data_IF_248081179981
#
_entry.id   IF_248081179981
#
_cell.length_a   1.000
_cell.length_b   1.000
_cell.length_c   1.000
_cell.angle_alpha   90.00
_cell.angle_beta   90.00
_cell.angle_gamma   90.00
#
_symmetry.space_group_name_H-M   'P 1'
#
loop_
_entity.id
_entity.type
_entity.pdbx_description
1 polymer ?
#
# COMPACT_ATOMS: atom_id res chain seq x y z
N UNK A 1 43.08 -15.81 -0.58
CA UNK A 1 41.99 -15.75 0.44
C UNK A 1 41.10 -14.92 0.13
N UNK A 2 40.03 -15.02 -0.67
CA UNK A 2 39.13 -14.39 -1.38
C UNK A 2 37.96 -14.75 -1.14
N UNK A 3 37.49 -15.06 -0.06
CA UNK A 3 36.26 -15.27 0.12
C UNK A 3 34.85 -14.89 0.78
N UNK A 4 35.30 -13.75 1.66
CA UNK A 4 34.49 -13.04 2.19
C UNK A 4 34.03 -12.14 2.90
N UNK A 5 34.42 -11.28 1.59
CA UNK A 5 33.55 -9.75 1.27
C UNK A 5 32.54 -9.75 0.31
N UNK A 6 32.01 -10.57 -0.20
CA UNK A 6 30.31 -11.05 -0.69
C UNK A 6 29.17 -11.60 0.50
N UNK A 7 29.90 -12.54 1.31
CA UNK A 7 28.58 -12.65 2.19
C UNK A 7 27.95 -11.34 3.14
N UNK A 8 28.66 -10.35 3.17
CA UNK A 8 28.95 -9.42 4.18
C UNK A 8 28.29 -8.27 3.40
N UNK A 9 27.78 -7.90 1.89
CA UNK A 9 27.70 -7.07 1.30
C UNK A 9 25.75 -7.23 1.10
N UNK A 10 25.84 -8.56 1.11
CA UNK A 10 24.26 -9.04 0.88
C UNK A 10 23.45 -8.91 1.83
N UNK A 11 24.42 -9.22 3.41
CA UNK A 11 22.83 -8.90 4.83
C UNK A 11 23.00 -7.34 4.79
N UNK A 12 24.38 -6.70 4.60
CA UNK A 12 24.21 -5.30 4.51
C UNK A 12 22.66 -4.58 3.56
N UNK A 13 22.57 -4.67 2.40
CA UNK A 13 21.31 -4.30 1.50
C UNK A 13 20.07 -4.90 2.11
N UNK A 14 20.02 -6.07 2.75
CA UNK A 14 18.99 -6.37 3.23
C UNK A 14 18.64 -5.70 4.67
N UNK A 15 19.58 -5.76 5.08
CA UNK A 15 19.28 -4.36 6.41
C UNK A 15 18.88 -3.04 6.25
N UNK A 16 19.33 -2.37 5.13
CA UNK A 16 18.88 -1.06 4.61
C UNK A 16 17.44 -1.14 3.98
N UNK A 17 16.98 -2.71 3.33
CA UNK A 17 15.55 -2.01 2.82
C UNK A 17 14.63 -2.51 3.82
N UNK A 18 14.98 -3.10 5.03
CA UNK A 18 14.12 -3.40 6.41
C UNK A 18 13.86 -2.16 6.69
N UNK A 19 15.40 -1.42 6.78
CA UNK A 19 15.06 0.09 7.64
C UNK A 19 14.46 1.20 7.01
N UNK A 20 14.58 0.75 5.72
CA UNK A 20 13.83 1.40 4.73
C UNK A 20 12.17 1.47 4.58
N UNK A 21 11.87 0.28 4.32
CA UNK A 21 10.84 -0.04 4.86
C UNK A 21 9.70 0.25 6.06
N UNK A 22 10.44 0.10 7.09
CA UNK A 22 10.17 0.70 8.83
C UNK A 22 10.09 2.45 8.60
N UNK A 23 10.64 3.28 7.64
CA UNK A 23 10.72 4.68 7.61
C UNK A 23 9.85 4.64 7.08
N UNK A 24 9.15 4.19 6.10
CA UNK A 24 8.03 4.62 5.79
C UNK A 24 7.18 3.99 5.96
N UNK A 25 6.59 3.21 7.10
CA UNK A 25 5.72 2.49 7.86
C UNK A 25 5.69 4.09 8.38
N UNK A 26 6.66 4.13 9.39
CA UNK A 26 6.73 5.42 10.17
C UNK A 26 6.58 6.98 10.01
N UNK A 27 6.63 6.90 8.63
CA UNK A 27 6.21 8.36 8.13
C UNK A 27 4.88 7.89 7.84
N UNK A 28 4.27 7.04 7.08
CA UNK A 28 2.87 6.43 6.84
C UNK A 28 2.04 6.49 8.56
N UNK A 29 2.22 6.22 9.43
CA UNK A 29 2.04 6.83 10.66
C UNK A 29 1.85 8.06 11.30
N UNK A 30 3.19 8.92 10.91
CA UNK A 30 3.65 10.43 11.69
C UNK A 30 2.06 10.96 10.44
N UNK A 31 2.02 10.39 9.14
CA UNK A 31 0.96 11.36 8.82
C UNK A 31 -0.73 11.37 9.35
N UNK A 32 -0.71 9.84 9.32
CA UNK A 32 -2.03 9.43 9.95
C UNK A 32 -2.14 10.04 11.55
N UNK A 33 -1.40 9.92 11.98
CA UNK A 33 -1.64 10.95 13.33
C UNK A 33 -2.08 12.13 13.70
N UNK A 34 -1.42 12.90 12.50
CA UNK A 34 -1.52 14.63 12.17
C UNK A 34 -2.74 14.84 11.50
N UNK A 35 -3.43 13.72 10.43
CA UNK A 35 -4.63 13.78 10.36
C UNK A 35 -5.78 13.55 11.28
N UNK A 36 -5.34 12.41 11.85
CA UNK A 36 -6.28 12.12 12.89
C UNK A 36 -5.73 13.72 13.95
N UNK A 37 -5.06 14.32 14.39
CA UNK A 37 -5.50 15.24 14.96
C UNK A 37 -6.22 16.25 14.99
N UNK A 38 -6.12 16.39 13.67
CA UNK A 38 -6.88 18.12 12.84
C UNK A 38 -8.37 17.33 12.51
N UNK A 39 -8.75 15.87 12.06
CA UNK A 39 -10.38 15.49 12.09
C UNK A 39 -10.83 16.03 13.31
N UNK A 40 -10.13 15.07 14.72
CA UNK A 40 -10.75 15.44 16.04
C UNK A 40 -11.16 17.04 16.30
N UNK A 41 -10.14 17.72 15.90
CA UNK A 41 -10.07 19.30 16.09
C UNK A 41 -11.09 20.03 15.44
N UNK A 42 -12.01 19.28 14.50
CA UNK A 42 -13.10 19.53 13.68
C UNK A 42 -14.01 18.86 13.59
N UNK A 43 -14.26 18.19 14.89
CA UNK A 43 -15.21 16.78 14.92
C UNK A 43 -15.18 15.77 13.56
N UNK A 44 -14.55 15.65 12.92
CA UNK A 44 -14.68 15.05 11.51
C UNK A 44 -14.06 13.38 11.79
N UNK A 45 -13.94 12.93 13.67
CA UNK A 45 -13.28 11.57 13.07
C UNK A 45 -13.47 10.24 12.38
N UNK A 46 -15.01 10.17 11.76
CA UNK A 46 -15.57 9.45 11.39
C UNK A 46 -14.68 9.06 10.29
N UNK A 47 -14.49 10.54 9.39
CA UNK A 47 -13.62 10.32 8.40
C UNK A 47 -12.04 10.13 8.23
N UNK A 48 -11.82 9.43 9.44
CA UNK A 48 -10.17 8.90 9.96
C UNK A 48 -10.49 7.54 9.25
N UNK A 49 -11.02 6.74 8.95
CA UNK A 49 -11.64 5.66 8.31
C UNK A 49 -11.04 5.63 6.53
N UNK A 50 -11.94 6.52 5.88
CA UNK A 50 -11.21 6.98 4.78
C UNK A 50 -9.35 7.18 4.60
N UNK A 51 -9.21 7.96 5.28
CA UNK A 51 -8.23 8.11 5.04
C UNK A 51 -7.06 7.17 5.44
N UNK A 52 -7.22 6.43 6.55
CA UNK A 52 -6.44 4.98 6.53
C UNK A 52 -6.68 4.12 5.51
N UNK A 53 -7.95 4.13 4.69
CA UNK A 53 -8.12 3.64 3.32
C UNK A 53 -7.01 3.95 2.52
N UNK A 54 -6.91 4.99 2.21
CA UNK A 54 -6.36 5.75 1.13
C UNK A 54 -4.65 5.59 1.40
N UNK A 55 -4.11 5.07 2.70
CA UNK A 55 -2.64 4.80 2.71
C UNK A 55 -2.67 3.14 2.06
N UNK A 56 -3.25 2.72 1.19
CA UNK A 56 -2.75 1.59 0.51
C UNK A 56 -2.57 2.07 -0.47
N UNK A 57 -2.50 3.05 -1.15
CA UNK A 57 -2.12 3.36 -2.57
C UNK A 57 -0.19 3.40 -2.33
N UNK A 58 0.18 4.00 -0.72
CA UNK A 58 1.43 3.92 -0.93
C UNK A 58 2.29 2.39 -0.80
N UNK A 59 1.21 1.35 -0.89
CA UNK A 59 1.93 -0.09 -0.92
C UNK A 59 3.10 -0.26 -2.17
N UNK A 60 2.38 0.29 -3.54
CA UNK A 60 4.02 0.38 -4.48
C UNK A 60 4.82 0.86 -4.07
N UNK A 61 5.22 2.12 -3.61
CA UNK A 61 5.99 2.47 -3.19
C UNK A 61 7.24 2.29 -2.40
N UNK A 62 6.37 1.76 -1.27
CA UNK A 62 7.45 0.90 -0.29
C UNK A 62 7.59 -0.26 -0.57
N UNK A 63 7.12 -0.93 -1.67
CA UNK A 63 7.49 -2.62 -1.94
C UNK A 63 8.57 -2.08 -3.28
N UNK A 64 8.72 -1.12 -3.82
CA UNK A 64 9.47 -1.28 -4.48
C UNK A 64 11.24 -1.01 -3.41
N UNK A 65 11.09 -0.30 -2.24
CA UNK A 65 12.29 -0.59 -1.51
C UNK A 65 12.78 -1.96 -1.25
N UNK A 66 11.81 -2.99 -1.06
CA UNK A 66 12.00 -4.16 -0.80
C UNK A 66 12.94 -5.56 -2.03
N UNK A 67 13.14 -4.42 -3.01
CA UNK A 67 13.55 -4.93 -4.47
C UNK A 67 15.01 -5.84 -3.92
N UNK A 68 15.45 -5.66 -3.06
CA UNK A 68 17.16 -6.16 -2.67
C UNK A 68 16.71 -8.29 -2.16
N UNK A 69 15.24 -7.98 -1.42
CA UNK A 69 15.27 -8.80 -0.50
C UNK A 69 14.72 -10.50 -1.89
N UNK A 70 14.61 -9.66 -3.04
CA UNK A 70 14.60 -10.48 -4.55
C UNK A 70 15.34 -11.76 -4.62
N UNK A 71 15.12 -13.26 -4.47
CA UNK A 71 16.50 -14.18 -5.16
C UNK A 71 15.72 -13.82 -6.76
N UNK A 72 17.06 -13.85 -7.59
CA UNK A 72 16.55 -14.22 -8.79
C UNK A 72 16.55 -15.90 -9.20
N UNK A 73 16.44 -16.29 -10.63
CA UNK A 73 16.45 -17.53 -10.76
C UNK A 73 17.53 -18.42 -10.51
N UNK A 74 18.63 -17.53 -10.62
CA UNK A 74 19.88 -17.75 -10.36
C UNK A 74 20.68 -18.15 -8.98
N UNK A 75 19.78 -17.51 -7.71
CA UNK A 75 19.96 -17.68 -5.97
C UNK A 75 21.18 -16.35 -6.20
N UNK A 76 21.11 -15.56 -7.01
CA UNK A 76 22.09 -14.42 -6.96
C UNK A 76 21.23 -12.90 -6.78
N UNK A 77 21.03 -12.10 -5.72
CA UNK A 77 20.38 -10.84 -5.10
C UNK A 77 21.39 -10.08 -6.40
N UNK A 78 20.50 -9.11 -7.12
CA UNK A 78 20.98 -8.08 -8.13
C UNK A 78 21.26 -7.09 -7.22
N UNK A 79 23.05 -6.49 -7.74
CA UNK A 79 23.47 -5.63 -6.75
C UNK A 79 22.94 -4.37 -7.26
N UNK A 80 22.72 -3.55 -5.24
CA UNK A 80 22.07 -2.54 -5.14
C UNK A 80 22.74 -1.08 -5.75
N UNK A 81 22.03 -0.44 -7.11
CA UNK A 81 22.37 0.69 -7.20
C UNK A 81 21.61 2.23 -7.00
N UNK A 82 21.85 2.64 -5.94
CA UNK A 82 20.85 3.81 -5.56
C UNK A 82 20.67 4.88 -6.01
N UNK A 83 21.77 5.38 -7.09
CA UNK A 83 21.06 6.68 -7.73
C UNK A 83 19.65 6.12 -8.39
N UNK A 84 19.71 5.12 -9.26
CA UNK A 84 18.99 4.71 -10.14
C UNK A 84 17.69 4.23 -9.71
N UNK A 85 17.26 3.77 -8.20
CA UNK A 85 16.64 3.69 -7.51
C UNK A 85 15.90 4.83 -7.30
N UNK A 86 17.08 6.08 -6.69
CA UNK A 86 16.34 7.03 -5.78
C UNK A 86 15.46 7.56 -6.64
N UNK A 87 15.64 8.12 -8.21
CA UNK A 87 14.65 8.94 -9.49
C UNK A 87 13.63 7.79 -9.82
N UNK A 88 13.75 6.75 -9.79
CA UNK A 88 12.42 6.00 -9.68
C UNK A 88 11.15 6.39 -8.57
N UNK A 89 12.22 6.05 -7.61
CA UNK A 89 10.92 6.13 -6.24
C UNK A 89 10.59 7.46 -6.37
N UNK A 90 11.40 8.83 -6.58
CA UNK A 90 10.70 10.58 -6.78
C UNK A 90 9.77 10.41 -7.72
N UNK A 91 9.63 9.68 -8.64
CA UNK A 91 8.63 9.98 -9.79
C UNK A 91 7.05 9.05 -9.38
N UNK A 92 7.54 7.86 -8.78
CA UNK A 92 6.54 7.01 -7.94
C UNK A 92 5.97 7.68 -6.58
N UNK A 93 6.73 8.29 -6.15
CA UNK A 93 6.14 8.85 -4.95
C UNK A 93 4.83 10.14 -5.54
N UNK A 94 5.66 11.05 -6.37
CA UNK A 94 4.69 11.89 -6.92
C UNK A 94 3.44 11.75 -7.32
N UNK A 95 3.31 10.40 -8.26
CA UNK A 95 2.33 9.98 -8.47
C UNK A 95 1.33 9.30 -7.33
N UNK A 96 1.73 8.44 -6.53
CA UNK A 96 1.02 8.39 -5.46
C UNK A 96 0.49 9.26 -4.31
N UNK A 97 1.33 10.07 -4.44
CA UNK A 97 1.00 11.39 -3.59
C UNK A 97 -0.20 12.37 -4.11
N UNK A 98 -0.27 12.15 -5.62
CA UNK A 98 -1.05 12.86 -6.37
C UNK A 98 -2.61 12.17 -6.22
N UNK A 99 -2.54 10.32 -6.30
CA UNK A 99 -3.53 9.61 -6.04
C UNK A 99 -4.43 10.28 -4.52
N UNK A 100 -3.33 9.90 -3.78
CA UNK A 100 -3.57 10.37 -2.27
C UNK A 100 -4.73 11.83 -2.20
N UNK A 101 -4.32 12.14 -2.67
CA UNK A 101 -5.03 13.46 -3.21
C UNK A 101 -6.56 13.72 -3.48
N UNK A 102 -6.31 13.32 -4.33
CA UNK A 102 -7.69 12.66 -5.16
C UNK A 102 -8.58 12.20 -4.19
N UNK A 103 -7.51 10.61 -3.62
CA UNK A 103 -8.85 10.11 -2.27
C UNK A 103 -9.10 10.43 -1.52
N UNK A 104 -8.21 11.53 -1.04
CA UNK A 104 -8.52 12.36 0.35
C UNK A 104 -10.11 13.53 -0.16
N UNK A 105 -10.49 13.63 -1.34
CA UNK A 105 -10.77 14.88 -1.89
C UNK A 105 -12.44 13.67 -2.25
N UNK A 106 -12.22 12.54 -2.70
CA UNK A 106 -13.47 11.60 -2.99
C UNK A 106 -13.94 11.06 -2.02
N UNK A 107 -12.81 11.16 -1.08
CA UNK A 107 -13.44 10.71 0.33
C UNK A 107 -14.35 11.94 1.16
N UNK A 108 -14.02 13.03 1.18
CA UNK A 108 -14.53 14.09 1.83
C UNK A 108 -16.08 14.37 1.08
N UNK A 109 -16.08 13.87 -0.24
CA UNK A 109 -17.16 14.11 -0.67
C UNK A 109 -18.17 13.39 -0.50
N UNK A 110 -17.21 11.54 -0.64
CA UNK A 110 -18.53 10.92 0.08
C UNK A 110 -18.94 11.26 1.49
N UNK A 111 -17.94 11.72 2.44
CA UNK A 111 -18.53 11.95 3.45
C UNK A 111 -19.78 12.64 3.86
N UNK A 112 -19.71 13.95 2.64
CA UNK A 112 -20.45 15.06 3.03
C UNK A 112 -22.00 14.37 2.23
N UNK A 113 -21.88 13.21 1.39
CA UNK A 113 -23.49 12.89 1.17
C UNK A 113 -23.87 11.78 1.68
N UNK A 114 -23.24 11.25 2.68
CA UNK A 114 -23.49 10.28 3.20
C UNK A 114 -23.42 10.09 4.85
N UNK A 115 -22.71 10.85 5.47
CA UNK A 115 -22.74 10.85 7.04
C UNK A 115 -23.13 12.84 7.50
N UNK A 116 -22.41 13.54 6.67
CA UNK A 116 -22.88 15.19 7.08
C UNK A 116 -23.60 15.54 6.24
N UNK A 117 -24.77 15.75 6.26
CA UNK A 117 -25.64 16.49 5.47
C UNK A 117 -25.19 18.11 5.74
N UNK A 118 -25.25 18.39 7.05
CA UNK A 118 -24.83 20.22 7.18
C UNK A 118 -23.79 20.65 6.62
N UNK A 119 -22.75 19.75 5.76
CA UNK A 119 -21.96 20.40 5.38
C UNK A 119 -22.25 21.51 3.89
N UNK A 120 -21.16 22.27 4.07
CA UNK A 120 -21.41 22.86 2.85
C UNK A 120 -21.55 22.36 1.37
N UNK A 121 -20.77 21.25 1.21
CA UNK A 121 -20.95 20.51 -0.19
C UNK A 121 -22.57 19.64 -0.31
N UNK A 122 -23.50 19.51 0.81
CA UNK A 122 -24.54 18.96 0.95
C UNK A 122 -25.31 19.69 1.01
N UNK A 123 -25.02 20.97 1.49
CA UNK A 123 -26.15 22.11 0.89
C UNK A 123 -25.99 22.83 -0.38
N UNK A 124 -24.69 23.19 -0.81
CA UNK A 124 -24.78 23.18 -2.58
C UNK A 124 -25.58 22.23 -3.24
N UNK A 125 -25.28 21.43 -3.06
CA UNK A 125 -25.96 19.97 -3.96
C UNK A 125 -27.64 19.51 -3.41
N UNK A 126 -28.02 20.12 -2.57
CA UNK A 126 -29.90 20.28 -2.18
C UNK A 126 -29.94 18.59 -1.81
N UNK A 127 -28.64 18.21 -1.42
CA UNK A 127 -29.32 16.83 -1.35
C UNK A 127 -30.22 16.18 0.42
N UNK A 128 -31.45 16.38 -0.06
CA UNK A 128 -32.83 16.20 0.61
C UNK A 128 -32.76 14.35 0.71
N UNK A 129 -32.09 13.96 1.45
CA UNK A 129 -31.93 12.40 1.50
C UNK A 129 -32.18 11.89 3.13
N UNK A 130 -33.51 11.69 3.36
CA UNK A 130 -34.04 11.09 4.91
C UNK A 130 -33.39 10.13 5.41
N UNK A 131 -32.59 9.80 5.98
CA UNK A 131 -31.39 8.44 6.28
C UNK A 131 -31.98 8.78 7.53
N UNK A 132 -32.63 7.59 8.10
CA UNK A 132 -32.69 7.24 9.02
C UNK A 132 -31.70 6.50 10.02
N UNK A 133 -30.93 6.69 10.79
CA UNK A 133 -29.82 5.70 11.68
C UNK A 133 -28.68 6.25 11.66
N UNK A 134 -27.67 5.51 12.55
CA UNK A 134 -26.68 5.33 12.84
C UNK A 134 -25.51 4.73 12.02
N UNK A 135 -25.31 5.60 10.31
CA UNK A 135 -24.64 4.84 9.67
C UNK A 135 -23.33 4.85 9.37
N UNK A 136 -22.40 4.79 10.51
CA UNK A 136 -21.32 4.54 10.89
C UNK A 136 -20.35 2.90 10.46
N UNK A 137 -21.54 1.81 10.75
CA UNK A 137 -20.56 1.03 10.53
C UNK A 137 -21.14 0.50 9.09
N UNK A 138 -22.00 0.66 8.32
CA UNK A 138 -22.34 0.74 6.79
C UNK A 138 -20.80 1.35 5.80
N UNK A 139 -20.37 2.83 6.58
CA UNK A 139 -19.59 3.12 5.92
C UNK A 139 -18.18 2.56 6.27
N UNK A 140 -18.08 1.69 7.76
CA UNK A 140 -16.41 1.66 7.72
C UNK A 140 -16.51 -0.06 6.61
N UNK A 141 -17.77 -0.82 6.61
CA UNK A 141 -17.49 -1.48 5.73
C UNK A 141 -17.21 -1.72 4.16
N UNK A 142 -18.05 -0.24 3.88
CA UNK A 142 -17.81 0.29 2.89
C UNK A 142 -15.97 0.51 2.43
N UNK A 143 -15.65 1.00 3.14
CA UNK A 143 -14.74 1.72 3.38
C UNK A 143 -13.18 0.31 3.47
N UNK A 144 -13.57 -0.38 4.01
CA UNK A 144 -13.17 -1.67 4.47
C UNK A 144 -12.55 -2.39 2.89
N UNK A 145 -13.99 -2.80 2.05
CA UNK A 145 -14.09 -3.26 0.78
C UNK A 145 -13.47 -2.79 0.03
N UNK A 146 -13.92 -1.59 0.13
CA UNK A 146 -12.82 -0.15 -1.07
C UNK A 146 -11.26 -0.44 -0.95
N UNK A 147 -10.73 -0.34 0.39
CA UNK A 147 -9.16 -0.70 1.01
C UNK A 147 -8.88 -2.29 0.35
N UNK A 148 -9.93 -3.09 0.64
CA UNK A 148 -9.27 -4.64 0.27
C UNK A 148 -8.96 -4.76 -1.51
N UNK A 149 -10.10 -3.86 -2.26
CA UNK A 149 -10.01 -3.55 -3.41
C UNK A 149 -9.06 -3.47 -3.87
N UNK A 150 -8.66 -1.58 -3.37
CA UNK A 150 -7.15 -0.96 -3.69
C UNK A 150 -6.37 -1.71 -3.60
N UNK A 151 -5.97 -2.38 -2.53
CA UNK A 151 -5.20 -3.46 -2.03
C UNK A 151 -4.67 -4.60 -3.05
N UNK A 152 -5.73 -4.75 -3.47
CA UNK A 152 -5.54 -6.22 -4.93
C UNK A 152 -5.23 -5.56 -6.17
N UNK A 153 -5.82 -4.37 -6.63
CA UNK A 153 -5.07 -3.24 -8.00
C UNK A 153 -3.60 -2.70 -7.61
N UNK A 154 -3.39 -2.32 -6.48
CA UNK A 154 -1.99 -1.90 -6.05
C UNK A 154 -0.96 -2.98 -6.51
N UNK A 155 -1.43 -4.29 -6.05
CA UNK A 155 -0.42 -5.81 -5.88
C UNK A 155 -0.30 -5.74 -7.30
N UNK A 156 -1.53 -6.10 -8.35
CA UNK A 156 -1.27 -6.45 -9.59
C UNK A 156 -0.95 -5.48 -10.51
N UNK A 157 -1.38 -3.71 -10.22
CA UNK A 157 -0.20 -2.80 -10.84
C UNK A 157 0.87 -2.49 -10.74
N UNK A 158 1.06 -2.44 -8.94
CA UNK A 158 2.19 -1.67 -8.96
C UNK A 158 3.42 -3.21 -8.52
N UNK A 159 2.94 -3.98 -7.19
CA UNK A 159 3.66 -4.95 -6.86
C UNK A 159 4.40 -5.49 -7.93
N UNK A 160 3.49 -6.59 -8.83
CA UNK A 160 3.59 -7.65 -9.29
C UNK A 160 4.60 -7.14 -10.62
N UNK A 161 4.26 -5.66 -11.69
CA UNK A 161 4.77 -5.54 -12.67
C UNK A 161 6.86 -5.35 -12.46
N UNK A 162 6.65 -4.81 -10.78
CA UNK A 162 8.00 -3.95 -9.88
C UNK A 162 8.94 -5.67 -10.08
N UNK A 163 8.20 -6.66 -9.49
CA UNK A 163 8.51 -7.81 -9.45
C UNK A 163 9.02 -8.46 -10.33
N UNK A 164 8.22 -8.55 -11.78
CA UNK A 164 8.51 -8.95 -12.98
C UNK A 164 9.28 -8.26 -13.45
N UNK A 165 9.89 -7.12 -13.78
CA UNK A 165 10.66 -6.59 -14.38
C UNK A 165 11.74 -7.04 -14.23
N UNK A 166 12.07 -7.46 -12.82
CA UNK A 166 13.45 -7.62 -12.15
C UNK A 166 13.93 -9.16 -12.21
N UNK A 167 12.99 -9.76 -12.03
CA UNK A 167 13.09 -11.35 -12.71
C UNK A 167 13.50 -11.59 -13.64
N UNK A 168 12.84 -11.23 -15.10
CA UNK A 168 12.78 -11.69 -16.18
C UNK A 168 12.61 -10.63 -17.80
N UNK A 169 13.10 -9.03 -16.78
CA UNK A 169 12.40 -8.12 -17.43
C UNK A 169 11.79 -8.31 -19.01
N UNK A 170 10.93 -7.93 -18.56
CA UNK A 170 10.02 -8.53 -20.14
C UNK A 170 9.84 -7.08 -20.89
N UNK A 171 10.41 -6.14 -20.56
CA UNK A 171 9.81 -4.64 -20.38
C UNK A 171 8.30 -4.12 -20.48
N UNK A 172 7.99 -2.92 -19.95
CA UNK A 172 7.13 -2.23 -19.28
C UNK A 172 5.69 -3.38 -19.23
N UNK A 173 4.98 -3.45 -20.51
CA UNK A 173 3.66 -3.71 -21.32
C UNK A 173 4.08 -5.38 -21.11
N UNK A 174 4.72 -5.87 -21.39
CA UNK A 174 5.77 -7.62 -20.91
C UNK A 174 5.16 -7.68 -19.48
N UNK A 175 5.63 -6.88 -18.68
CA UNK A 175 5.42 -7.10 -17.76
C UNK A 175 4.20 -7.10 -16.71
N UNK A 176 3.48 -5.93 -17.46
CA UNK A 176 2.02 -5.97 -16.87
C UNK A 176 1.36 -7.00 -17.24
N UNK A 177 1.74 -7.49 -18.64
CA UNK A 177 0.41 -8.36 -18.98
C UNK A 177 1.07 -10.03 -18.26
N UNK A 178 2.18 -9.78 -17.94
CA UNK A 178 2.69 -11.26 -16.86
C UNK A 178 2.04 -11.26 -15.86
N UNK A 179 2.03 -9.73 -15.35
CA UNK A 179 1.04 -9.37 -13.97
C UNK A 179 -0.46 -9.87 -13.98
N UNK A 180 -0.66 -9.86 -14.85
CA UNK A 180 -2.51 -10.12 -15.03
C UNK A 180 -2.22 -11.30 -15.37
N UNK A 181 -1.49 -12.10 -16.42
CA UNK A 181 -1.43 -12.93 -16.15
C UNK A 181 -1.74 -14.38 -14.72
N UNK A 182 -0.51 -14.30 -14.08
CA UNK A 182 -0.25 -14.35 -12.99
C UNK A 182 -1.02 -13.99 -12.21
N UNK A 183 -1.99 -12.87 -11.98
CA UNK A 183 -3.14 -12.73 -10.96
C UNK A 183 -4.80 -13.60 -11.24
N UNK A 184 -4.79 -13.65 -12.85
CA UNK A 184 -5.69 -14.90 -13.43
C UNK A 184 -5.86 -16.04 -12.74
N UNK A 185 -4.45 -16.79 -13.15
CA UNK A 185 -3.74 -18.14 -12.56
C UNK A 185 -4.20 -18.27 -10.96
N UNK A 186 -3.98 -17.03 -10.33
CA UNK A 186 -3.76 -17.29 -8.47
C UNK A 186 -4.88 -16.07 -7.77
N UNK A 187 -5.74 -16.22 -8.41
CA UNK A 187 -6.93 -14.99 -8.15
C UNK A 187 -7.14 -15.22 -6.85
N UNK A 188 -7.30 -16.43 -6.17
CA UNK A 188 -7.86 -16.62 -4.24
C UNK A 188 -6.50 -16.56 -3.23
N UNK A 189 -5.18 -16.52 -3.95
CA UNK A 189 -3.74 -16.09 -3.62
C UNK A 189 -3.80 -14.57 -3.33
N UNK A 190 -4.03 -14.12 -4.48
CA UNK A 190 -3.96 -12.07 -4.33
C UNK A 190 -5.15 -11.83 -3.59
N UNK A 191 -6.20 -12.41 -3.62
CA UNK A 191 -7.40 -11.82 -2.89
C UNK A 191 -7.24 -12.51 -1.37
N UNK A 192 -6.17 -13.56 -1.10
CA UNK A 192 -5.98 -13.49 0.73
C UNK A 192 -4.76 -12.64 1.12
N UNK A 193 -4.01 -12.41 -0.09
CA UNK A 193 -2.98 -11.11 0.64
C UNK A 193 -3.66 -9.51 0.53
N UNK A 194 -4.56 -9.15 -0.82
CA UNK A 194 -4.67 -8.60 -0.64
C UNK A 194 -5.65 -7.89 1.03
N UNK A 195 -6.11 -8.61 1.14
CA UNK A 195 -7.06 -8.62 2.14
C UNK A 195 -6.32 -8.84 3.94
N UNK A 196 -4.88 -9.59 3.67
CA UNK A 196 -4.00 -9.46 4.78
C UNK A 196 -3.58 -7.71 4.70
N UNK A 197 -2.69 -7.53 3.58
CA UNK A 197 -2.33 -6.24 3.50
C UNK A 197 -3.26 -4.99 4.16
N UNK A 198 -4.45 -5.55 3.26
CA UNK A 198 -5.45 -4.39 3.87
C UNK A 198 -6.24 -4.07 5.64
N UNK A 199 -5.97 -5.20 5.70
CA UNK A 199 -6.43 -5.62 7.41
C UNK A 199 -5.05 -5.15 7.86
N UNK A 200 -3.52 -5.29 7.90
CA UNK A 200 -2.98 -4.71 8.31
C UNK A 200 -2.38 -3.11 8.27
N UNK A 201 -3.38 -2.44 7.68
CA UNK A 201 -3.29 -0.86 7.85
C UNK A 201 -4.58 -0.46 8.25
N UNK A 202 -6.07 -0.80 7.71
CA UNK A 202 -6.98 -0.29 8.44
C UNK A 202 -6.85 -0.48 9.74
N UNK A 203 -7.41 -1.82 10.31
CA UNK A 203 -7.55 -2.46 11.38
C UNK A 203 -6.10 -1.91 12.71
N UNK A 204 -5.11 -1.70 12.13
CA UNK A 204 -4.08 -1.31 13.16
C UNK A 204 -3.65 0.26 12.91
N UNK A 205 -4.09 0.78 11.70
CA UNK A 205 -4.57 2.23 12.03
C UNK A 205 -5.67 2.90 12.82
N UNK A 206 -6.76 2.06 12.72
CA UNK A 206 -7.84 2.39 13.28
C UNK A 206 -7.89 2.08 15.14
N UNK A 207 -7.54 0.93 15.32
CA UNK A 207 -7.93 -0.13 16.57
C UNK A 207 -6.33 -0.13 17.72
N UNK A 208 -5.55 -0.19 16.91
CA UNK A 208 -4.33 -0.55 17.59
C UNK A 208 -2.87 0.08 17.00
N UNK A 209 -3.03 1.33 17.13
CA UNK A 209 -1.92 2.11 16.39
C UNK A 209 -0.47 2.26 16.20
N UNK A 210 0.37 1.54 17.10
CA UNK A 210 1.15 1.29 17.45
C UNK A 210 1.49 -0.15 16.67
N UNK A 211 1.05 -1.00 16.69
CA UNK A 211 0.73 -2.29 16.42
C UNK A 211 1.40 -2.31 14.88
N UNK A 212 0.30 -0.86 14.25
CA UNK A 212 0.69 -0.90 12.87
C UNK A 212 1.88 -0.57 12.29
N UNK A 213 3.03 -0.50 13.04
CA UNK A 213 4.55 0.33 12.53
C UNK A 213 4.99 -1.22 13.03
N UNK A 214 4.47 -2.59 13.27
CA UNK A 214 4.87 -3.59 13.24
C UNK A 214 4.57 -4.39 12.53
N UNK A 215 3.19 -4.62 12.24
CA UNK A 215 1.97 -5.61 11.31
C UNK A 215 2.06 -5.36 10.16
N UNK A 216 2.29 -4.07 9.78
CA UNK A 216 1.91 -3.44 8.18
C UNK A 216 4.09 -3.64 7.42
N UNK A 217 4.68 -3.59 8.34
CA UNK A 217 6.04 -4.01 7.53
C UNK A 217 6.04 -5.61 7.52
N UNK A 218 5.80 -5.97 8.45
CA UNK A 218 5.85 -7.41 8.58
C UNK A 218 5.29 -8.26 7.34
N UNK A 219 3.81 -7.88 7.09
CA UNK A 219 3.21 -8.62 6.56
C UNK A 219 3.70 -8.25 4.97
N UNK A 220 3.69 -6.86 4.70
CA UNK A 220 4.46 -6.30 3.49
C UNK A 220 5.34 -7.31 2.99
N UNK A 221 6.29 -7.13 3.47
CA UNK A 221 7.89 -8.22 3.45
C UNK A 221 7.26 -9.61 3.41
N UNK A 222 6.45 -10.44 4.37
CA UNK A 222 6.02 -11.58 4.07
C UNK A 222 5.49 -12.05 2.75
N UNK A 223 4.55 -11.22 1.78
CA UNK A 223 3.27 -10.96 0.82
C UNK A 223 4.37 -10.93 -0.13
N UNK A 224 5.38 -10.29 -0.16
CA UNK A 224 6.42 -10.04 -1.39
C UNK A 224 7.09 -11.20 -1.10
N UNK A 225 8.12 -11.49 -0.18
CA UNK A 225 8.84 -12.98 -0.17
C UNK A 225 7.84 -13.88 -0.81
N UNK A 226 6.15 -14.42 0.06
CA UNK A 226 5.89 -15.42 -0.64
C UNK A 226 4.97 -15.13 -2.30
N UNK A 227 4.83 -13.90 -2.64
CA UNK A 227 4.92 -13.75 -4.31
C UNK A 227 5.84 -14.06 -5.31
N UNK A 228 7.24 -13.87 -4.62
CA UNK A 228 8.64 -13.65 -5.42
C UNK A 228 9.21 -15.63 -5.54
N UNK A 229 8.51 -16.06 -4.32
CA UNK A 229 8.72 -18.03 -4.29
C UNK A 229 7.24 -18.30 -5.12
N UNK A 230 6.28 -18.07 -5.46
CA UNK A 230 5.07 -18.55 -5.99
C UNK A 230 5.32 -18.24 -7.58
N UNK A 231 5.90 -16.95 -7.63
CA UNK A 231 6.36 -16.63 -9.14
C UNK A 231 7.27 -17.08 -10.10
N UNK A 232 8.45 -17.96 -8.85
CA UNK A 232 9.06 -19.11 -9.47
C UNK A 232 9.16 -19.90 -9.82
N UNK A 233 7.84 -20.49 -8.85
CA UNK A 233 7.84 -21.84 -9.01
C UNK A 233 6.54 -22.21 -10.36
N UNK A 234 5.70 -21.45 -10.92
CA UNK A 234 4.97 -20.92 -11.74
C UNK A 234 5.55 -20.93 -13.18
#
# INVERSE_FOLDING_TARGET
MSGSSSVSHLSSEKIVSYGLVFFASLAIFFISQVIQFYLGAYELTTMYISFCAGFILFIPLVSLVLHPLLINKEGKSDTFHFSSLFANIGLVCVVQFLCFLIWMTDAIALYSLYVDQNSFLSKVFDIQTQARGDMTVEFYAFNFVLAWLFSLLSMVVGVLPCLIARLDNRGVVGDFVASFAFAKAHKGLMCLYALIIASSVLLTLLYAKYLFLAVFPISLVWVFIQLNKKYLQS
#
